data_IF_203868683587
#
_entry.id   IF_203868683587
#
_cell.length_a   1.000
_cell.length_b   1.000
_cell.length_c   1.000
_cell.angle_alpha   90.00
_cell.angle_beta   90.00
_cell.angle_gamma   90.00
#
_symmetry.space_group_name_H-M   'P 1'
#
loop_
_entity.id
_entity.type
_entity.pdbx_description
1 polymer ?
#
# COMPACT_ATOMS: atom_id res chain seq x y z
N UNK A 1 64.27 22.98 -43.58
CA UNK A 1 64.12 22.95 -42.41
C UNK A 1 62.88 22.66 -41.93
N UNK A 2 63.08 21.50 -41.40
CA UNK A 2 61.97 20.24 -40.81
C UNK A 2 61.76 20.58 -39.68
N UNK A 3 60.59 20.51 -38.40
CA UNK A 3 60.31 20.63 -37.07
C UNK A 3 60.10 18.95 -36.99
N UNK A 4 61.66 18.30 -35.90
CA UNK A 4 60.87 16.94 -35.14
C UNK A 4 59.80 17.01 -34.64
N UNK A 5 59.08 16.04 -34.99
CA UNK A 5 57.76 15.26 -34.79
C UNK A 5 58.34 14.46 -33.45
N UNK A 6 58.36 14.50 -32.18
CA UNK A 6 58.70 13.89 -30.97
C UNK A 6 57.65 13.26 -30.29
N UNK A 7 57.71 11.79 -30.70
CA UNK A 7 56.58 11.14 -30.48
C UNK A 7 56.91 10.93 -28.60
N UNK A 8 56.17 11.21 -27.90
CA UNK A 8 55.96 10.76 -26.32
C UNK A 8 55.25 10.19 -25.97
N UNK A 9 55.61 8.41 -26.50
CA UNK A 9 54.74 7.56 -25.95
C UNK A 9 54.54 7.15 -24.74
N UNK A 10 52.95 7.55 -23.71
CA UNK A 10 52.87 7.72 -22.07
C UNK A 10 52.90 5.59 -22.36
N UNK A 11 53.63 5.51 -21.45
CA UNK A 11 53.98 4.29 -20.43
C UNK A 11 52.45 3.93 -19.73
N UNK A 12 51.24 2.53 -20.50
CA UNK A 12 50.48 2.24 -19.74
C UNK A 12 51.36 1.62 -18.72
N UNK A 13 51.14 2.00 -17.60
CA UNK A 13 51.26 1.15 -16.49
C UNK A 13 49.92 0.63 -16.40
N UNK A 14 50.10 -0.84 -16.01
CA UNK A 14 49.00 -1.51 -15.74
C UNK A 14 48.07 -0.89 -14.37
N UNK A 15 46.98 -0.29 -13.74
CA UNK A 15 47.06 0.30 -12.85
C UNK A 15 45.66 -0.88 -11.98
N UNK A 16 46.64 -1.64 -11.20
CA UNK A 16 45.70 -2.74 -10.55
C UNK A 16 44.88 -2.23 -10.13
N UNK A 17 43.56 -2.56 -10.65
CA UNK A 17 42.30 -2.29 -10.35
C UNK A 17 41.86 -2.84 -9.20
N UNK A 18 42.24 -2.28 -7.68
CA UNK A 18 41.95 -3.26 -6.82
C UNK A 18 40.28 -3.77 -6.63
N UNK A 19 40.91 -5.61 -6.42
CA UNK A 19 39.37 -6.26 -6.61
C UNK A 19 38.34 -5.75 -5.60
N UNK A 20 37.50 -5.76 -5.83
CA UNK A 20 36.09 -5.23 -4.81
C UNK A 20 36.11 -6.40 -3.62
N UNK A 21 36.48 -5.31 -2.75
CA UNK A 21 36.88 -6.34 -1.35
C UNK A 21 35.37 -7.16 -0.99
N UNK A 22 35.06 -8.15 -1.40
CA UNK A 22 33.50 -9.19 -1.03
C UNK A 22 33.61 -8.83 0.11
N UNK A 23 32.89 -7.33 0.68
CA UNK A 23 32.41 -7.81 1.86
C UNK A 23 30.98 -8.37 1.93
N UNK A 24 31.34 -9.39 2.53
CA UNK A 24 29.85 -9.87 2.92
C UNK A 24 28.76 -9.47 3.71
N UNK A 25 27.14 -9.21 3.20
CA UNK A 25 26.28 -8.81 3.73
C UNK A 25 26.68 -8.79 5.25
N UNK A 26 26.25 -7.92 5.90
CA UNK A 26 26.16 -7.48 7.65
C UNK A 26 24.85 -8.03 8.11
N UNK A 27 24.51 -9.11 8.46
CA UNK A 27 23.14 -9.71 8.57
C UNK A 27 23.50 -9.84 10.26
N UNK A 28 23.70 -8.87 11.10
CA UNK A 28 23.37 -9.20 12.60
C UNK A 28 21.66 -8.16 12.47
N UNK A 29 20.81 -9.30 12.42
CA UNK A 29 19.30 -8.88 12.80
C UNK A 29 18.67 -10.03 13.15
N UNK A 30 17.95 -9.20 14.31
CA UNK A 30 16.87 -10.04 15.20
C UNK A 30 15.39 -9.81 14.66
N UNK A 31 14.74 -10.67 14.70
CA UNK A 31 13.43 -11.02 14.76
C UNK A 31 12.59 -10.14 15.82
N UNK A 32 11.84 -9.11 15.39
CA UNK A 32 11.36 -8.48 16.60
C UNK A 32 9.79 -8.84 16.65
N UNK A 33 9.26 -9.09 15.44
CA UNK A 33 7.81 -9.07 15.25
C UNK A 33 7.44 -9.76 14.09
N UNK A 34 6.21 -10.85 13.68
CA UNK A 34 6.25 -11.61 12.08
C UNK A 34 4.53 -11.01 12.19
N UNK A 35 4.05 -10.67 11.35
CA UNK A 35 2.64 -10.47 10.57
C UNK A 35 2.27 -11.19 9.55
N UNK A 36 1.91 -12.64 9.42
CA UNK A 36 0.92 -12.65 10.77
C UNK A 36 1.45 -13.28 11.83
N UNK A 37 0.90 -13.35 12.80
CA UNK A 37 1.29 -14.78 13.97
C UNK A 37 1.21 -16.40 13.34
N UNK A 38 1.80 -16.79 14.48
CA UNK A 38 2.28 -17.95 14.02
C UNK A 38 0.95 -18.58 14.75
N UNK A 39 0.00 -19.77 13.92
CA UNK A 39 -0.97 -20.18 13.53
C UNK A 39 -2.01 -18.98 13.79
N UNK A 40 -1.90 -18.22 13.39
CA UNK A 40 -2.77 -17.13 12.87
C UNK A 40 -3.84 -17.24 12.05
N UNK A 41 -5.05 -17.15 12.00
CA UNK A 41 -5.82 -17.13 10.68
C UNK A 41 -6.04 -16.14 10.44
N UNK A 42 -5.68 -15.67 8.97
CA UNK A 42 -5.72 -14.45 8.24
C UNK A 42 -7.23 -14.93 7.59
N UNK A 43 -7.51 -13.67 7.22
CA UNK A 43 -9.22 -13.67 5.97
C UNK A 43 -8.47 -12.96 4.72
N UNK A 44 -8.54 -13.61 3.53
CA UNK A 44 -8.12 -13.06 2.32
C UNK A 44 -6.89 -13.72 2.01
N UNK A 45 -6.49 -13.20 0.73
CA UNK A 45 -5.91 -14.08 -0.29
C UNK A 45 -4.69 -13.19 -0.48
N UNK A 46 -4.62 -12.35 0.15
CA UNK A 46 -3.52 -11.28 -0.28
C UNK A 46 -2.45 -11.20 1.41
N UNK A 47 -2.58 -11.63 2.05
CA UNK A 47 -1.68 -12.04 3.17
C UNK A 47 -0.03 -11.66 2.97
N UNK A 48 0.08 -10.10 3.40
CA UNK A 48 1.87 -10.44 3.66
C UNK A 48 2.30 -10.93 4.47
N UNK A 49 3.62 -11.25 4.45
CA UNK A 49 4.45 -11.73 5.46
C UNK A 49 4.89 -10.42 5.78
N UNK A 50 5.08 -9.82 7.36
CA UNK A 50 5.96 -8.85 7.71
C UNK A 50 6.91 -9.45 9.02
N UNK A 51 8.02 -8.73 8.05
CA UNK A 51 9.21 -9.51 9.10
C UNK A 51 9.90 -8.34 9.88
N UNK A 52 10.14 -7.43 11.65
CA UNK A 52 10.33 -6.85 11.81
C UNK A 52 11.61 -7.27 12.16
N UNK A 53 12.99 -6.16 12.42
CA UNK A 53 14.39 -6.62 12.41
C UNK A 53 14.86 -5.59 12.83
N UNK A 54 16.07 -5.71 13.99
CA UNK A 54 16.56 -4.38 14.09
C UNK A 54 18.69 -4.78 13.37
N UNK A 55 18.66 -3.87 12.51
CA UNK A 55 19.87 -4.05 11.67
C UNK A 55 19.76 -3.71 10.46
N UNK A 56 20.71 -3.56 9.11
CA UNK A 56 20.84 -3.85 7.80
C UNK A 56 20.61 -5.20 6.68
N UNK A 57 19.57 -5.02 6.06
CA UNK A 57 19.75 -6.35 5.23
C UNK A 57 18.85 -5.42 3.48
N UNK A 58 19.11 -6.19 2.48
CA UNK A 58 19.31 -5.94 1.67
C UNK A 58 18.84 -6.67 0.67
N UNK A 59 17.61 -6.63 -0.12
CA UNK A 59 16.80 -7.28 -1.10
C UNK A 59 17.09 -8.86 -1.50
N UNK A 60 18.18 -8.90 -1.66
CA UNK A 60 19.28 -9.84 -1.85
C UNK A 60 19.55 -10.66 -0.80
N UNK A 61 19.44 -10.13 0.05
CA UNK A 61 19.57 -10.79 1.33
C UNK A 61 18.38 -11.21 2.39
N UNK A 62 17.11 -11.02 1.45
CA UNK A 62 16.04 -11.49 2.33
C UNK A 62 15.26 -12.53 1.77
N UNK A 63 14.94 -13.66 2.11
CA UNK A 63 14.38 -14.69 1.23
C UNK A 63 12.98 -15.25 1.78
N UNK A 64 12.03 -15.93 1.50
CA UNK A 64 11.10 -16.59 1.74
C UNK A 64 10.66 -17.69 1.26
N UNK A 65 10.46 -18.79 2.13
CA UNK A 65 9.43 -20.37 1.59
C UNK A 65 8.76 -20.06 1.74
N UNK A 66 7.45 -20.25 1.39
CA UNK A 66 5.75 -21.04 1.77
C UNK A 66 5.97 -22.42 1.26
N UNK A 67 5.06 -22.62 2.19
CA UNK A 67 4.35 -24.19 2.23
C UNK A 67 2.90 -24.33 2.01
N UNK A 68 1.99 -24.48 1.19
CA UNK A 68 2.72 -24.47 0.03
C UNK A 68 2.94 -23.76 -1.25
N UNK A 69 4.06 -24.37 -1.61
CA UNK A 69 4.84 -23.24 -2.69
C UNK A 69 4.21 -22.36 -3.49
N UNK A 70 4.07 -21.51 -2.92
CA UNK A 70 3.38 -20.12 -3.58
C UNK A 70 4.56 -18.67 -3.88
N UNK A 71 4.47 -18.22 -4.92
CA UNK A 71 5.21 -17.33 -5.22
C UNK A 71 5.35 -15.84 -4.03
N UNK A 72 6.34 -15.29 -3.85
CA UNK A 72 6.66 -14.13 -2.80
C UNK A 72 7.67 -13.50 -3.12
N UNK A 73 7.56 -11.82 -3.66
CA UNK A 73 7.89 -10.70 -3.77
C UNK A 73 8.91 -10.10 -2.38
N UNK A 74 9.80 -9.61 -2.08
CA UNK A 74 9.83 -9.24 -1.33
C UNK A 74 10.06 -7.21 -1.35
N UNK A 75 9.98 -6.63 -0.37
CA UNK A 75 10.04 -4.90 0.12
C UNK A 75 11.24 -5.05 1.14
N UNK A 76 12.28 -4.45 0.69
CA UNK A 76 12.98 -4.38 2.36
C UNK A 76 13.60 -3.06 2.56
N UNK A 77 12.34 -2.60 3.87
CA UNK A 77 12.86 -1.66 4.20
C UNK A 77 13.64 -1.48 5.32
N UNK A 78 13.95 -0.28 6.11
CA UNK A 78 14.73 0.14 7.70
C UNK A 78 14.12 -0.97 8.82
N UNK A 79 14.65 -1.74 9.15
CA UNK A 79 14.35 -2.67 9.72
C UNK A 79 13.01 -3.28 9.92
N UNK A 80 12.84 -3.61 8.14
CA UNK A 80 11.11 -3.87 7.52
C UNK A 80 11.71 -5.39 6.45
N UNK A 81 11.39 -6.52 6.41
CA UNK A 81 10.94 -7.22 5.37
C UNK A 81 9.40 -7.55 4.91
N UNK A 82 8.74 -6.80 4.07
CA UNK A 82 7.52 -7.33 3.78
C UNK A 82 7.49 -7.96 2.47
N UNK A 83 7.40 -9.63 2.45
CA UNK A 83 6.80 -10.34 1.74
C UNK A 83 5.14 -10.22 0.89
N UNK A 84 5.46 -10.29 -0.12
CA UNK A 84 3.80 -9.90 -0.98
C UNK A 84 3.83 -11.45 -1.78
N UNK A 85 2.55 -11.69 -1.88
CA UNK A 85 2.23 -12.97 -2.59
C UNK A 85 2.19 -12.30 -4.17
N UNK A 86 2.73 -13.23 -5.08
CA UNK A 86 2.95 -12.60 -6.06
C UNK A 86 1.39 -12.62 -7.10
N UNK A 87 0.92 -13.87 -6.42
CA UNK A 87 -0.24 -14.43 -6.81
C UNK A 87 -1.48 -14.31 -5.61
N UNK A 88 -2.75 -14.24 -6.06
CA UNK A 88 -3.60 -14.51 -4.75
C UNK A 88 -3.76 -16.04 -4.06
N UNK A 89 -3.30 -15.98 -2.79
CA UNK A 89 -3.45 -17.11 -1.92
C UNK A 89 -4.36 -18.11 -2.56
N UNK A 90 -4.77 -19.45 -1.95
CA UNK A 90 -5.51 -20.01 -1.86
C UNK A 90 -6.93 -19.82 -0.99
N UNK A 91 -8.10 -20.41 -0.94
CA UNK A 91 -8.92 -19.71 0.08
C UNK A 91 -9.28 -20.93 1.08
N UNK A 92 -9.29 -21.07 2.36
CA UNK A 92 -9.18 -22.14 2.96
C UNK A 92 -8.01 -23.11 3.31
N UNK A 93 -7.07 -22.24 3.29
CA UNK A 93 -5.64 -22.85 3.03
C UNK A 93 -4.90 -22.87 4.33
N UNK A 94 -4.05 -23.86 4.36
CA UNK A 94 -3.45 -23.59 5.51
C UNK A 94 -1.92 -23.44 4.99
N UNK A 95 -1.23 -22.87 5.38
CA UNK A 95 0.43 -21.77 4.95
C UNK A 95 1.48 -22.42 6.06
N UNK A 96 2.29 -22.67 5.62
CA UNK A 96 3.67 -22.22 6.65
C UNK A 96 4.63 -21.66 5.85
N UNK A 97 5.46 -21.02 6.68
CA UNK A 97 6.87 -19.92 6.01
C UNK A 97 7.81 -20.53 6.98
N UNK A 98 9.00 -19.97 6.15
CA UNK A 98 10.56 -19.83 6.51
C UNK A 98 11.03 -18.70 6.03
N UNK A 99 11.88 -17.57 6.76
CA UNK A 99 12.14 -16.75 5.99
C UNK A 99 13.79 -16.23 6.39
N UNK A 100 14.39 -16.62 5.59
CA UNK A 100 16.41 -16.24 5.70
C UNK A 100 16.76 -15.21 5.66
N UNK A 101 17.83 -14.14 6.60
CA UNK A 101 18.61 -13.40 5.83
C UNK A 101 19.65 -14.00 5.74
N UNK A 102 20.37 -13.35 4.75
CA UNK A 102 21.42 -13.86 4.07
C UNK A 102 22.04 -15.51 4.60
N UNK A 103 20.94 -16.33 4.08
CA UNK A 103 20.99 -17.95 3.67
C UNK A 103 20.88 -18.01 4.94
N UNK A 104 20.51 -17.54 5.84
CA UNK A 104 20.31 -18.45 7.52
C UNK A 104 18.81 -17.91 7.90
N UNK A 105 18.33 -19.37 8.36
CA UNK A 105 17.01 -18.82 9.00
C UNK A 105 16.51 -18.10 10.05
N UNK A 106 16.26 -17.47 10.22
CA UNK A 106 15.90 -16.28 11.34
C UNK A 106 14.07 -16.52 11.71
N UNK A 107 13.53 -17.15 11.30
CA UNK A 107 12.19 -16.97 11.49
C UNK A 107 11.17 -18.27 10.39
N UNK A 108 10.04 -18.59 11.08
CA UNK A 108 9.58 -19.78 10.36
C UNK A 108 7.79 -19.33 11.19
N UNK A 109 6.93 -19.51 10.82
CA UNK A 109 5.19 -19.46 11.26
C UNK A 109 4.51 -20.32 9.90
N UNK A 110 3.19 -20.30 10.94
CA UNK A 110 1.93 -21.01 9.88
C UNK A 110 0.92 -19.57 10.02
N UNK A 111 0.25 -19.65 8.53
CA UNK A 111 -1.42 -19.08 9.11
C UNK A 111 -2.34 -19.96 8.18
N UNK A 112 -3.90 -19.88 8.31
CA UNK A 112 -4.27 -20.35 7.24
C UNK A 112 -5.46 -19.33 6.87
N UNK A 113 -5.58 -19.11 5.42
CA UNK A 113 -6.77 -18.16 4.70
C UNK A 113 -7.65 -18.14 5.05
N UNK A 114 -8.96 -17.82 5.49
CA UNK A 114 -9.59 -18.18 5.65
C UNK A 114 -10.86 -17.04 4.51
N UNK A 115 -12.10 -17.88 3.94
CA UNK A 115 -13.27 -17.11 3.65
C UNK A 115 -14.12 -16.90 4.62
N UNK A 116 -14.35 -15.81 4.57
CA UNK A 116 -15.29 -15.27 5.28
C UNK A 116 -16.85 -14.90 5.19
N UNK A 117 -17.56 -15.64 6.48
CA UNK A 117 -18.81 -16.23 6.23
C UNK A 117 -19.45 -16.52 5.37
N UNK A 118 -20.74 -16.77 4.97
CA UNK A 118 -21.33 -16.70 3.67
C UNK A 118 -21.08 -15.44 2.94
N UNK A 119 -21.15 -16.17 1.25
CA UNK A 119 -21.45 -15.21 0.36
C UNK A 119 -22.26 -13.85 0.74
N UNK A 120 -21.78 -12.53 0.14
CA UNK A 120 -23.65 -11.77 0.44
C UNK A 120 -23.92 -11.40 -0.74
N UNK A 121 -25.71 -11.62 -0.80
CA UNK A 121 -26.47 -11.58 -2.22
C UNK A 121 -26.15 -10.36 -3.02
N UNK A 122 -25.71 -10.17 -3.94
CA UNK A 122 -25.60 -9.01 -4.65
C UNK A 122 -26.47 -7.83 -4.46
N UNK A 123 -28.01 -8.00 -4.37
CA UNK A 123 -29.07 -7.32 -3.73
C UNK A 123 -28.67 -6.69 -2.74
N UNK A 124 -27.74 -7.25 -2.00
CA UNK A 124 -27.77 -7.29 -0.75
C UNK A 124 -26.74 -5.87 -0.24
N UNK A 125 -26.01 -6.08 -0.94
CA UNK A 125 -24.61 -4.71 -1.49
C UNK A 125 -24.85 -3.97 -2.82
N UNK A 126 -25.25 -4.28 -3.29
CA UNK A 126 -26.14 -3.18 -4.40
C UNK A 126 -26.77 -1.83 -3.71
N UNK A 127 -26.04 -0.54 -4.03
CA UNK A 127 -26.44 0.60 -4.00
C UNK A 127 -26.45 1.07 -2.41
N UNK A 128 -25.74 -0.09 -1.70
CA UNK A 128 -25.54 0.57 -0.16
C UNK A 128 -24.03 1.87 -0.20
N UNK A 129 -23.72 2.42 0.38
CA UNK A 129 -22.93 2.85 0.89
C UNK A 129 -21.80 2.56 2.34
N UNK A 130 -20.53 2.46 1.98
CA UNK A 130 -19.91 1.38 3.18
C UNK A 130 -18.69 2.75 3.35
N UNK A 131 -18.61 3.11 4.96
CA UNK A 131 -17.47 4.10 5.59
C UNK A 131 -16.14 3.55 5.81
N UNK A 132 -15.35 3.80 5.30
CA UNK A 132 -14.14 2.78 5.89
C UNK A 132 -13.82 4.10 6.75
N UNK A 133 -12.99 3.79 7.99
CA UNK A 133 -11.79 4.56 8.62
C UNK A 133 -10.55 3.84 8.88
N UNK A 134 -10.02 5.00 8.30
CA UNK A 134 -8.33 4.61 7.74
C UNK A 134 -7.87 4.99 9.12
N UNK A 135 -8.48 6.00 9.79
CA UNK A 135 -7.48 6.30 11.27
C UNK A 135 -7.73 5.40 11.81
N UNK A 136 -8.85 4.53 12.07
CA UNK A 136 -9.00 2.77 13.09
C UNK A 136 -7.87 2.03 12.57
N UNK A 137 -7.59 2.30 11.49
CA UNK A 137 -6.85 1.19 10.78
C UNK A 137 -5.52 0.70 11.11
N UNK A 138 -4.32 -0.27 10.64
CA UNK A 138 -3.36 -0.93 11.35
C UNK A 138 -2.20 -0.06 10.25
N UNK A 139 -1.91 0.78 10.30
CA UNK A 139 -0.72 1.55 9.43
C UNK A 139 0.60 0.64 9.11
N UNK A 140 0.67 -0.23 8.13
CA UNK A 140 2.27 -0.56 7.90
C UNK A 140 2.74 -0.02 7.05
N UNK A 141 2.67 0.77 6.33
CA UNK A 141 3.66 1.61 5.36
C UNK A 141 2.97 2.84 5.11
N UNK A 142 3.50 4.30 5.57
CA UNK A 142 4.48 4.39 6.41
C UNK A 142 3.93 3.98 8.07
N UNK A 143 5.08 3.56 8.42
CA UNK A 143 4.88 3.54 9.98
C UNK A 143 4.32 4.41 10.43
N UNK A 144 3.40 4.29 11.67
CA UNK A 144 2.62 5.12 12.09
C UNK A 144 2.44 6.66 11.53
N UNK A 145 1.90 5.96 9.98
CA UNK A 145 1.33 7.28 9.22
C UNK A 145 -0.17 7.56 9.49
N UNK A 146 -0.53 7.04 10.14
CA UNK A 146 -1.96 7.08 10.45
C UNK A 146 -2.33 8.10 10.53
N UNK A 147 -1.37 8.82 11.97
CA UNK A 147 -1.53 10.65 12.40
C UNK A 147 -1.30 11.28 11.34
N UNK A 148 -0.05 11.23 10.20
CA UNK A 148 -0.39 11.90 9.07
C UNK A 148 -1.42 11.71 8.38
N UNK A 149 -1.81 10.59 7.51
CA UNK A 149 -3.14 10.83 6.95
C UNK A 149 -3.97 10.83 7.34
N UNK A 150 -4.33 10.36 8.61
CA UNK A 150 -6.05 10.88 9.27
C UNK A 150 -5.75 12.81 9.49
N UNK A 151 -4.46 13.15 8.97
CA UNK A 151 -4.70 15.24 9.35
C UNK A 151 -4.93 15.25 7.44
N UNK A 152 -4.43 14.39 6.25
CA UNK A 152 -4.95 14.77 5.10
C UNK A 152 -6.22 14.20 4.85
N UNK A 153 -7.04 13.26 5.19
CA UNK A 153 -8.45 12.57 4.54
C UNK A 153 -9.12 13.02 5.50
N UNK A 154 -9.20 13.14 7.10
CA UNK A 154 -10.17 13.31 7.60
C UNK A 154 -10.39 11.58 8.48
N UNK A 155 -9.77 10.68 7.81
CA UNK A 155 -9.27 9.52 8.12
C UNK A 155 -10.45 8.78 7.17
N UNK A 156 -11.83 9.59 6.52
CA UNK A 156 -12.53 8.65 6.27
C UNK A 156 -13.04 8.10 4.57
N UNK A 157 -12.92 6.88 4.69
CA UNK A 157 -13.03 6.70 3.03
C UNK A 157 -14.70 6.03 2.77
N UNK A 158 -15.38 6.77 1.48
CA UNK A 158 -16.56 6.12 1.18
C UNK A 158 -16.43 5.08 -0.13
N UNK A 159 -17.12 4.05 0.40
CA UNK A 159 -17.14 2.93 -1.27
C UNK A 159 -18.70 3.11 -1.33
N UNK A 160 -19.29 3.43 -2.68
CA UNK A 160 -20.29 2.98 -2.71
C UNK A 160 -20.76 2.20 -3.76
N UNK A 161 -21.19 0.83 -3.85
CA UNK A 161 -21.63 0.22 -4.50
C UNK A 161 -22.68 -0.11 -5.61
N UNK A 162 -22.53 0.59 -6.99
CA UNK A 162 -23.32 1.41 -7.63
C UNK A 162 -23.77 -0.02 -8.82
N UNK A 163 -23.35 -1.14 -8.46
CA UNK A 163 -24.60 -2.36 -9.21
C UNK A 163 -23.60 -3.13 -8.86
N UNK A 164 -24.14 -4.66 -8.50
CA UNK A 164 -23.27 -6.00 -8.28
C UNK A 164 -24.55 -7.03 -8.87
N UNK A 165 -23.39 -7.82 -9.51
CA UNK A 165 -24.29 -9.60 -9.95
C UNK A 165 -23.45 -10.58 -9.37
N UNK A 166 -23.65 -11.86 -10.11
CA UNK A 166 -23.03 -12.76 -8.89
C UNK A 166 -21.56 -12.71 -9.59
N UNK A 167 -21.15 -12.11 -11.34
CA UNK A 167 -20.16 -11.91 -11.30
C UNK A 167 -19.61 -10.69 -11.41
N UNK A 168 -19.74 -9.74 -11.61
CA UNK A 168 -19.24 -8.31 -10.88
C UNK A 168 -19.51 -7.55 -9.88
N UNK A 169 -19.00 -6.70 -9.80
CA UNK A 169 -19.59 -4.94 -8.73
C UNK A 169 -19.05 -4.27 -9.29
N UNK A 170 -19.68 -3.00 -9.14
CA UNK A 170 -19.32 -1.34 -9.88
C UNK A 170 -18.95 -1.01 -8.38
N UNK A 171 -17.93 -0.08 -7.89
CA UNK A 171 -17.60 0.51 -7.37
C UNK A 171 -16.96 2.16 -7.30
N UNK A 172 -17.48 3.38 -6.45
CA UNK A 172 -17.05 4.14 -6.84
C UNK A 172 -16.23 4.50 -5.16
N UNK A 173 -15.04 5.37 -5.11
CA UNK A 173 -14.63 5.60 -4.42
C UNK A 173 -15.02 7.23 -3.86
N UNK A 174 -15.02 7.69 -2.30
CA UNK A 174 -15.13 9.11 -2.63
C UNK A 174 -14.30 9.74 -1.34
N UNK A 175 -13.87 10.47 -0.75
CA UNK A 175 -13.60 11.20 0.65
C UNK A 175 -14.74 11.57 0.92
N UNK A 176 -14.76 11.01 2.65
CA UNK A 176 -16.09 11.46 3.34
C UNK A 176 -15.26 12.58 4.61
N UNK A 177 -16.48 12.62 5.17
CA UNK A 177 -16.27 13.69 6.54
C UNK A 177 -17.92 13.32 7.27
N UNK A 178 -16.84 13.73 8.70
CA UNK A 178 -18.09 13.44 9.60
C UNK A 178 -18.68 15.48 10.00
N UNK A 179 -19.95 15.79 9.79
CA UNK A 179 -20.39 16.69 9.84
C UNK A 179 -21.89 16.63 10.87
N UNK A 180 -21.97 17.01 12.40
CA UNK A 180 -23.01 16.77 13.51
C UNK A 180 -23.01 15.60 13.65
N UNK A 181 -22.25 14.64 13.52
CA UNK A 181 -22.16 13.34 14.12
C UNK A 181 -22.35 12.69 13.02
N UNK A 182 -23.01 12.99 11.83
CA UNK A 182 -23.54 12.28 10.46
C UNK A 182 -22.21 12.04 9.15
N UNK A 183 -22.14 10.74 9.09
CA UNK A 183 -21.17 10.74 8.04
C UNK A 183 -21.72 11.07 6.50
N UNK A 184 -20.45 12.03 6.19
CA UNK A 184 -21.01 12.19 4.58
C UNK A 184 -20.45 12.39 3.40
N UNK A 185 -20.42 12.80 2.61
CA UNK A 185 -19.44 12.58 1.00
C UNK A 185 -19.24 14.13 1.11
N UNK A 186 -17.74 14.78 1.02
CA UNK A 186 -16.99 15.66 0.75
C UNK A 186 -17.50 16.16 -0.42
N UNK A 187 -18.29 17.23 -0.72
CA UNK A 187 -18.25 17.34 -2.55
C UNK A 187 -17.07 18.30 -2.80
N UNK A 188 -15.99 18.33 -2.32
CA UNK A 188 -14.89 19.35 -2.15
C UNK A 188 -13.51 18.05 -2.83
N UNK A 189 -13.76 16.72 -2.69
CA UNK A 189 -12.98 15.93 -3.43
C UNK A 189 -13.38 15.27 -4.59
N UNK A 190 -12.55 15.14 -5.44
CA UNK A 190 -13.16 13.85 -6.86
C UNK A 190 -13.45 12.58 -6.48
N UNK A 191 -14.50 11.92 -6.78
CA UNK A 191 -14.50 10.78 -6.39
C UNK A 191 -13.67 9.77 -7.48
N UNK A 192 -13.43 8.78 -6.87
CA UNK A 192 -12.73 7.65 -7.98
C UNK A 192 -13.71 6.50 -8.04
N UNK A 193 -13.61 6.20 -9.75
CA UNK A 193 -14.13 5.37 -10.02
C UNK A 193 -12.91 4.08 -10.37
N UNK A 194 -13.71 3.09 -9.52
CA UNK A 194 -12.58 1.97 -9.66
C UNK A 194 -13.00 1.41 -11.21
N UNK A 195 -12.09 0.43 -11.98
CA UNK A 195 -12.83 -0.56 -12.62
C UNK A 195 -13.63 -1.68 -12.32
N UNK A 196 -14.89 -1.72 -13.00
CA UNK A 196 -15.40 -2.59 -12.71
C UNK A 196 -14.72 -3.89 -12.10
N UNK A 197 -15.37 -4.64 -11.51
CA UNK A 197 -14.44 -5.56 -11.18
C UNK A 197 -14.78 -7.21 -10.55
N UNK A 198 -14.22 -8.57 -11.03
CA UNK A 198 -14.76 -9.46 -10.56
C UNK A 198 -14.94 -10.18 -8.89
N UNK A 199 -16.43 -9.99 -8.93
CA UNK A 199 -16.96 -10.76 -7.55
C UNK A 199 -17.97 -12.01 -7.82
N UNK A 200 -17.19 -13.07 -8.86
CA UNK A 200 -17.37 -14.53 -8.41
C UNK A 200 -16.90 -15.44 -7.44
N UNK A 201 -15.53 -14.54 -6.80
CA UNK A 201 -15.04 -14.77 -5.43
C UNK A 201 -15.83 -13.94 -3.91
N UNK A 202 -17.07 -13.73 -4.24
CA UNK A 202 -17.80 -13.13 -3.35
C UNK A 202 -17.67 -14.33 -2.24
N UNK A 203 -17.68 -13.62 -0.93
CA UNK A 203 -17.45 -12.28 -0.30
C UNK A 203 -16.22 -11.69 -0.26
N UNK A 204 -14.94 -11.67 -0.92
CA UNK A 204 -13.78 -11.36 -1.38
C UNK A 204 -13.86 -10.05 -2.62
N UNK A 205 -13.66 -8.95 -2.29
CA UNK A 205 -13.38 -8.31 -3.09
C UNK A 205 -12.13 -7.56 -3.78
N UNK A 206 -11.38 -7.08 -4.48
CA UNK A 206 -10.38 -6.97 -4.97
C UNK A 206 -11.15 -5.34 -5.81
N UNK A 207 -11.07 -4.18 -5.26
CA UNK A 207 -11.01 -2.92 -6.46
C UNK A 207 -9.09 -2.57 -6.88
N UNK A 208 -9.66 -1.77 -7.67
CA UNK A 208 -8.53 -1.12 -8.49
C UNK A 208 -7.32 -1.92 -9.77
N UNK A 209 -6.37 -1.73 -10.12
CA UNK A 209 -5.81 -0.49 -9.50
C UNK A 209 -6.47 0.63 -10.15
N UNK A 210 -6.33 1.65 -9.46
CA UNK A 210 -6.92 2.97 -9.71
C UNK A 210 -6.16 4.42 -9.35
N UNK A 211 -6.75 5.45 -9.64
CA UNK A 211 -5.79 6.63 -9.21
C UNK A 211 -6.75 7.28 -8.53
N UNK A 212 -6.14 8.31 -7.18
CA UNK A 212 -7.01 8.62 -6.21
C UNK A 212 -6.48 9.99 -6.05
N UNK A 213 -7.02 11.35 -6.89
CA UNK A 213 -6.55 12.17 -6.51
C UNK A 213 -7.00 12.71 -4.75
N UNK A 214 -6.09 13.44 -4.64
CA UNK A 214 -6.08 13.45 -2.85
C UNK A 214 -5.61 15.00 -2.73
N UNK A 215 -6.31 15.75 -1.68
CA UNK A 215 -5.44 17.29 -1.66
C UNK A 215 -4.70 17.00 -0.26
N UNK A 216 -3.13 16.98 0.13
CA UNK A 216 -2.22 17.58 0.85
C UNK A 216 -1.81 19.02 1.27
N UNK A 217 -2.45 19.38 2.43
CA UNK A 217 -2.14 20.78 2.68
C UNK A 217 -2.52 22.19 1.28
N UNK A 218 -3.56 21.56 0.72
CA UNK A 218 -3.97 21.84 -0.59
C UNK A 218 -3.35 22.07 -2.15
N UNK A 219 -2.19 21.07 -1.75
CA UNK A 219 -1.16 21.06 -2.84
C UNK A 219 -2.27 19.09 -3.20
N UNK A 220 -2.57 19.10 -4.90
CA UNK A 220 -3.25 17.82 -5.53
C UNK A 220 -2.02 16.95 -5.45
N UNK A 221 -2.12 15.45 -5.06
CA UNK A 221 -1.19 14.29 -5.12
C UNK A 221 -1.86 13.71 -5.36
N UNK A 222 -1.19 12.54 -6.38
CA UNK A 222 -2.30 11.50 -7.14
C UNK A 222 -1.55 10.37 -5.98
N UNK A 223 -2.68 9.42 -5.54
CA UNK A 223 -2.62 7.92 -5.06
C UNK A 223 -2.24 7.34 -6.06
N UNK A 224 -1.05 6.35 -6.76
CA UNK A 224 -0.76 5.44 -7.87
C UNK A 224 -1.27 4.22 -7.35
N UNK A 225 -2.04 3.53 -8.44
CA UNK A 225 -2.24 2.36 -8.52
C UNK A 225 -3.17 1.63 -7.06
N UNK A 226 -3.98 2.34 -7.03
CA UNK A 226 -4.87 2.43 -5.38
C UNK A 226 -5.39 1.02 -5.47
N UNK A 227 -4.99 -0.15 -4.66
CA UNK A 227 -6.15 -1.27 -4.59
C UNK A 227 -6.40 -1.41 -3.19
N UNK A 228 -8.04 -1.67 -2.75
CA UNK A 228 -8.20 -2.34 -1.96
C UNK A 228 -9.02 -3.63 -2.14
N UNK A 229 -8.18 -4.41 -0.98
CA UNK A 229 -9.08 -5.68 -1.20
C UNK A 229 -9.89 -5.58 0.58
N UNK A 230 -11.12 -6.71 0.68
CA UNK A 230 -11.69 -6.82 1.81
C UNK A 230 -12.60 -8.09 1.45
N UNK A 231 -13.73 -7.87 2.85
CA UNK A 231 -14.99 -9.11 2.15
C UNK A 231 -15.87 -8.41 2.54
N UNK A 232 -16.93 -8.91 2.00
CA UNK A 232 -18.29 -8.19 2.63
C UNK A 232 -18.74 -9.19 3.48
N UNK A 233 -19.35 -9.39 5.09
CA UNK A 233 -20.08 -10.18 5.28
C UNK A 233 -21.04 -11.01 4.95
N UNK A 234 -22.26 -12.05 4.88
CA UNK A 234 -23.21 -12.72 4.45
C UNK A 234 -24.70 -11.86 4.66
N UNK A 235 -24.28 -10.67 5.06
CA UNK A 235 -25.50 -9.94 4.81
C UNK A 235 -25.31 -8.58 3.99
N UNK A 236 -24.07 -8.13 3.39
CA UNK A 236 -23.52 -7.03 2.85
C UNK A 236 -23.60 -6.22 3.87
N UNK A 237 -23.81 -5.93 5.54
CA UNK A 237 -23.53 -4.57 5.81
C UNK A 237 -22.27 -4.46 6.36
N UNK A 238 -21.36 -4.60 6.48
CA UNK A 238 -19.73 -4.69 6.77
C UNK A 238 -18.84 -5.46 5.95
N UNK A 239 -17.90 -4.66 5.68
CA UNK A 239 -16.78 -4.87 5.22
C UNK A 239 -15.57 -5.05 6.10
N UNK A 240 -14.54 -6.25 5.80
CA UNK A 240 -14.13 -6.76 6.86
C UNK A 240 -12.88 -7.22 6.41
N UNK A 241 -11.74 -7.30 7.16
CA UNK A 241 -10.60 -7.75 6.60
C UNK A 241 -9.59 -7.01 5.58
N UNK A 242 -10.05 -5.36 5.40
CA UNK A 242 -9.83 -4.43 4.38
C UNK A 242 -8.36 -4.63 4.21
N UNK A 243 -8.04 -4.06 3.17
CA UNK A 243 -6.45 -4.02 2.79
C UNK A 243 -6.32 -3.06 1.79
N UNK A 244 -5.42 -1.92 1.69
CA UNK A 244 -5.41 -0.89 1.42
C UNK A 244 -3.79 -0.71 0.76
N UNK A 245 -3.43 -0.53 -0.52
CA UNK A 245 -2.03 -0.52 -1.22
C UNK A 245 -2.07 0.76 -2.39
N UNK A 246 -1.31 2.08 -2.22
CA UNK A 246 -0.98 2.64 -3.59
C UNK A 246 0.54 3.44 -2.83
N UNK A 247 0.85 4.10 -4.12
CA UNK A 247 2.09 4.97 -4.32
C UNK A 247 1.74 6.06 -4.34
N UNK A 248 2.31 7.23 -3.10
CA UNK A 248 1.87 8.52 -3.09
C UNK A 248 3.84 8.88 -4.20
N UNK A 249 3.13 9.81 -4.85
CA UNK A 249 4.54 10.50 -6.17
C UNK A 249 4.92 12.12 -4.98
N UNK A 250 6.34 11.92 -4.47
CA UNK A 250 6.74 13.32 -3.96
C UNK A 250 6.86 14.42 -4.48
N UNK A 251 7.29 14.06 -5.99
CA UNK A 251 7.22 15.21 -7.20
C UNK A 251 6.10 16.15 -7.21
N UNK A 252 4.86 15.58 -6.29
CA UNK A 252 3.00 16.50 -6.62
C UNK A 252 3.54 17.36 -5.00
N UNK A 253 4.15 17.16 -4.50
CA UNK A 253 4.00 17.74 -2.99
C UNK A 253 5.36 18.71 -3.00
N UNK A 254 6.42 18.47 -3.56
CA UNK A 254 7.52 18.94 -3.56
C UNK A 254 8.31 19.36 -4.55
N UNK A 255 7.64 18.95 -5.61
CA UNK A 255 8.76 19.51 -7.13
C UNK A 255 9.70 18.39 -7.05
N UNK A 256 10.76 19.32 -7.70
CA UNK A 256 11.84 18.84 -7.99
C UNK A 256 12.71 18.87 -7.02
N UNK A 257 11.86 19.33 -5.66
CA UNK A 257 13.14 18.66 -4.29
C UNK A 257 12.79 17.47 -3.56
N UNK A 258 12.20 16.39 -4.83
CA UNK A 258 11.74 15.11 -4.11
C UNK A 258 12.91 14.66 -3.41
N UNK A 259 14.64 14.76 -4.09
CA UNK A 259 15.44 13.89 -3.53
C UNK A 259 15.83 14.69 -2.07
N UNK A 260 15.96 15.70 -2.10
CA UNK A 260 16.33 16.18 -0.84
C UNK A 260 15.34 15.82 0.57
N UNK A 261 13.98 15.76 -0.11
CA UNK A 261 12.81 15.23 0.72
C UNK A 261 12.69 13.59 1.06
N UNK A 262 13.49 12.98 0.13
CA UNK A 262 13.70 11.82 0.33
C UNK A 262 14.48 11.24 1.38
N UNK A 263 15.79 11.82 1.39
CA UNK A 263 16.84 11.79 2.15
C UNK A 263 16.38 12.57 3.85
N UNK A 264 15.65 13.30 3.32
CA UNK A 264 15.06 13.53 5.10
C UNK A 264 13.82 12.71 5.31
N UNK A 265 13.12 12.09 4.52
CA UNK A 265 12.04 10.93 5.20
C UNK A 265 13.21 9.98 5.65
N UNK A 266 13.79 9.61 5.36
CA UNK A 266 14.89 8.65 5.58
C UNK A 266 15.53 8.67 7.47
N UNK A 267 15.47 9.92 7.72
CA UNK A 267 15.54 10.13 9.05
C UNK A 267 14.40 9.92 9.77
N UNK A 268 13.26 9.41 9.32
CA UNK A 268 11.84 8.90 9.76
C UNK A 268 11.87 7.66 9.94
N UNK A 269 12.98 6.68 9.47
CA UNK A 269 12.61 5.56 8.91
C UNK A 269 11.66 5.05 7.30
N UNK A 270 11.38 6.58 6.60
CA UNK A 270 10.73 6.30 5.39
C UNK A 270 11.90 6.34 4.45
N UNK A 271 11.51 5.53 3.19
CA UNK A 271 12.69 5.23 2.47
C UNK A 271 11.41 5.92 1.10
N UNK A 272 12.03 6.62 0.01
CA UNK A 272 11.33 6.43 -1.54
C UNK A 272 12.01 5.54 -2.47
N UNK A 273 10.74 4.74 -2.74
CA UNK A 273 10.82 3.37 -3.83
C UNK A 273 10.57 4.22 -5.03
N UNK A 274 11.25 3.08 -6.28
CA UNK A 274 10.91 3.11 -7.34
C UNK A 274 9.04 3.42 -7.76
N UNK A 275 8.36 4.42 -8.00
CA UNK A 275 7.38 4.77 -8.62
C UNK A 275 7.25 3.31 -9.87
N UNK A 276 6.01 2.98 -9.96
CA UNK A 276 5.56 1.89 -10.83
C UNK A 276 5.17 2.74 -11.80
N UNK A 277 4.75 3.92 -12.19
CA UNK A 277 4.06 4.39 -13.21
C UNK A 277 5.39 5.31 -13.90
N UNK A 278 6.75 5.23 -13.36
CA UNK A 278 7.61 5.88 -14.65
C UNK A 278 9.61 5.45 -14.13
N UNK A 279 9.11 4.61 -12.98
CA UNK A 279 10.83 3.94 -12.52
C UNK A 279 11.45 4.73 -11.75
N UNK A 280 11.14 6.36 -11.58
CA UNK A 280 11.84 7.37 -10.53
C UNK A 280 11.79 6.66 -9.40
N UNK A 281 12.99 7.13 -8.45
CA UNK A 281 13.11 6.88 -7.20
C UNK A 281 12.62 8.27 -6.12
N UNK A 282 11.57 8.22 -6.49
CA UNK A 282 10.40 9.30 -5.70
C UNK A 282 8.92 9.30 -5.32
N UNK A 283 8.26 7.67 -4.93
CA UNK A 283 7.11 7.39 -4.70
C UNK A 283 7.78 7.20 -3.34
N UNK A 284 6.60 7.05 -2.39
CA UNK A 284 6.41 6.28 -0.90
C UNK A 284 4.92 5.18 -1.22
N UNK A 285 5.73 3.86 -0.60
CA UNK A 285 4.48 3.15 -0.92
C UNK A 285 3.45 3.17 0.96
N UNK A 286 2.83 3.05 0.45
CA UNK A 286 1.01 3.36 1.15
C UNK A 286 0.71 1.70 1.49
N UNK A 287 0.66 1.06 2.77
CA UNK A 287 0.16 -0.16 2.63
C UNK A 287 -0.58 0.10 4.34
N UNK A 288 -1.84 -0.57 4.15
CA UNK A 288 -2.90 -0.31 5.48
C UNK A 288 -3.72 -1.72 5.59
N UNK A 289 -3.66 -2.59 6.70
CA UNK A 289 -4.28 -3.42 7.33
C UNK A 289 -5.18 -3.30 8.36
N UNK A 290 -6.58 -4.35 8.39
CA UNK A 290 -7.11 -4.61 9.60
C UNK A 290 -8.43 -3.11 9.02
N UNK A 291 -8.27 -2.64 7.97
CA UNK A 291 -9.29 -1.77 7.69
C UNK A 291 -10.95 -2.51 7.54
N UNK A 292 -12.15 -1.86 8.21
CA UNK A 292 -13.12 -2.11 8.70
C UNK A 292 -13.89 -1.01 7.81
N UNK A 293 -14.85 -1.54 7.31
CA UNK A 293 -16.00 -0.60 6.76
C UNK A 293 -17.68 -0.96 7.45
N UNK A 294 -18.26 -0.20 7.60
CA UNK A 294 -19.81 0.08 8.30
C UNK A 294 -20.64 0.58 6.73
N UNK A 295 -21.82 0.16 6.98
CA UNK A 295 -22.79 0.58 6.32
C UNK A 295 -22.95 2.06 6.55
N UNK A 296 -23.44 3.05 5.96
CA UNK A 296 -23.58 4.67 6.21
C UNK A 296 -25.37 4.17 5.56
N UNK A 297 -26.30 4.51 6.36
CA UNK A 297 -27.65 4.54 6.67
C UNK A 297 -27.75 5.45 5.36
N UNK A 298 -28.77 5.21 4.39
CA UNK A 298 -29.58 6.75 3.36
C UNK A 298 -28.02 7.26 2.92
N UNK A 299 -26.80 7.17 2.73
CA UNK A 299 -25.98 8.05 2.37
C UNK A 299 -25.84 6.74 0.81
N UNK A 300 -25.65 7.42 -0.47
CA UNK A 300 -25.29 7.44 -1.23
C UNK A 300 -23.88 8.33 -1.78
N UNK A 301 -23.30 7.51 -2.13
CA UNK A 301 -21.47 8.06 -3.01
C UNK A 301 -22.03 8.55 -4.79
N UNK A 302 -22.05 9.41 -4.41
CA UNK A 302 -22.15 10.59 -6.08
C UNK A 302 -20.98 10.85 -6.57
N UNK A 303 -21.19 10.47 -7.87
CA UNK A 303 -19.49 11.18 -8.86
C UNK A 303 -19.57 12.25 -8.47
N UNK A 304 -18.73 12.87 -8.52
CA UNK A 304 -17.76 14.24 -8.97
C UNK A 304 -16.65 14.14 -9.61
N UNK A 305 -16.92 15.28 -10.54
CA UNK A 305 -15.41 14.99 -11.38
C UNK A 305 -15.61 16.80 -11.61
N UNK A 306 -15.56 17.27 -10.65
CA UNK A 306 -15.02 18.68 -11.03
C UNK A 306 -15.68 19.19 -9.78
N UNK A 307 -14.74 19.15 -8.11
CA UNK A 307 -15.34 19.60 -7.10
C UNK A 307 -15.32 21.47 -7.16
N UNK A 308 -16.51 21.80 -6.58
CA UNK A 308 -17.10 23.57 -7.18
C UNK A 308 -15.99 24.15 -6.64
N UNK A 309 -16.08 25.60 -7.52
CA UNK A 309 -15.13 26.60 -6.62
C UNK A 309 -15.95 26.75 -5.09
N UNK A 310 -16.72 26.44 -4.65
CA UNK A 310 -17.47 26.87 -2.93
C UNK A 310 -16.49 25.97 -2.42
N UNK A 311 -16.13 25.29 -2.55
CA UNK A 311 -14.62 24.62 -1.79
C UNK A 311 -13.56 25.32 -1.34
N UNK A 312 -13.58 26.71 -2.33
CA UNK A 312 -12.64 27.77 -1.86
C UNK A 312 -13.10 28.82 -1.12
N UNK A 313 -14.29 28.75 -0.69
CA UNK A 313 -14.63 29.55 0.25
C UNK A 313 -14.24 30.14 1.79
N UNK A 314 -13.98 29.70 2.38
CA UNK A 314 -13.68 29.54 3.98
C UNK A 314 -12.62 29.90 4.33
N UNK A 315 -11.98 31.02 3.86
CA UNK A 315 -11.64 32.60 4.71
C UNK A 315 -12.30 32.66 6.03
N UNK A 316 -12.29 31.57 7.10
CA UNK A 316 -12.82 31.58 8.59
C UNK A 316 -11.81 31.21 9.26
N UNK A 317 -11.40 32.87 10.28
CA UNK A 317 -10.95 33.27 10.50
C UNK A 317 -11.19 32.16 12.51
N UNK A 318 -10.28 30.81 12.13
CA UNK A 318 -10.54 29.92 13.80
C UNK A 318 -9.12 30.53 14.16
N UNK A 319 -9.35 31.97 15.07
CA UNK A 319 -8.68 31.43 16.16
C UNK A 319 -9.02 30.52 17.27
#
# INVERSE_FOLDING_TARGET
MTPMLSLLLPLLGACDKPEPEDTAPVCDATLTASMPADGEDIIGTNARILLDWEGTVTADGASLTVTPEHPYSAVVGDGTVIFRPDEPLQPETAYTWEAALCGEPVASGGFTTRTEGDAAEPGDVEGRSFGVDLAAATWVEPRNGGELFAQLFGGLLLLGVEGADDRTIDVIGAVGEDVDGQRQQDPCYETIDFPEVDFSRNPYLELGPAEFPVKVQGQDVVLHGLRLYGAFNGTGTALTDGALSAQGDLRDVVGQQYTAYCQQLQTFGLSCVTCEADGATACIDLYVTDIQGSVVPGLRVLSVSNPSAECGGGDTGRE
#
